data_IF_538607515019
#
_entry.id   IF_538607515019
#
_cell.length_a   1.000
_cell.length_b   1.000
_cell.length_c   1.000
_cell.angle_alpha   90.00
_cell.angle_beta   90.00
_cell.angle_gamma   90.00
#
_symmetry.space_group_name_H-M   'P 1'
#
loop_
_entity.id
_entity.type
_entity.pdbx_description
1 polymer ?
#
# COMPACT_ATOMS: atom_id res chain seq x y z
N UNK A 1 1.29 8.64 12.36
CA UNK A 1 1.38 7.86 11.65
C UNK A 1 0.39 7.06 11.65
N UNK A 2 -0.23 6.72 10.53
CA UNK A 2 -1.24 5.16 10.23
C UNK A 2 -0.37 4.58 8.68
N UNK A 3 -0.76 3.49 9.12
CA UNK A 3 -0.41 2.23 7.90
C UNK A 3 -1.60 1.80 7.25
N UNK A 4 -1.23 1.40 6.30
CA UNK A 4 -2.40 0.36 5.66
C UNK A 4 -1.51 -1.03 5.53
N UNK A 5 -1.75 -2.31 6.73
CA UNK A 5 -1.06 -3.23 6.77
C UNK A 5 -2.07 -4.56 6.00
N UNK A 6 -0.78 -5.49 5.27
CA UNK A 6 -1.61 -6.63 4.45
C UNK A 6 -0.46 -7.82 4.88
N UNK A 7 -0.35 -8.51 5.87
CA UNK A 7 0.10 -10.00 6.29
C UNK A 7 -0.13 -11.00 5.40
N UNK A 8 0.91 -11.67 5.25
CA UNK A 8 1.03 -13.16 4.72
C UNK A 8 0.68 -14.04 6.08
N UNK A 9 -0.12 -14.88 6.11
CA UNK A 9 0.12 -15.54 6.86
C UNK A 9 0.09 -16.87 6.52
N UNK A 10 0.81 -18.30 6.54
CA UNK A 10 1.58 -19.24 6.11
C UNK A 10 2.65 -18.90 5.08
N UNK A 11 3.08 -20.02 4.40
CA UNK A 11 4.69 -20.48 4.29
C UNK A 11 4.93 -19.35 2.72
N UNK A 12 4.41 -17.85 3.06
CA UNK A 12 5.28 -16.99 2.13
C UNK A 12 5.60 -16.06 2.77
N UNK A 13 6.44 -14.95 1.64
CA UNK A 13 7.03 -14.25 2.44
C UNK A 13 6.74 -12.85 0.93
N UNK A 14 6.89 -11.47 1.64
CA UNK A 14 7.03 -10.67 -0.05
C UNK A 14 8.22 -10.85 -0.58
N UNK A 15 8.03 -10.45 -1.37
CA UNK A 15 9.62 -9.93 -2.57
C UNK A 15 9.93 -8.64 -2.42
N UNK A 16 10.30 -8.12 -1.48
CA UNK A 16 11.19 -6.28 -1.54
C UNK A 16 11.01 -5.60 -2.86
N UNK A 17 11.76 -5.94 -3.89
CA UNK A 17 12.26 -5.70 -5.42
C UNK A 17 10.40 -5.47 -6.13
N UNK A 18 10.04 -6.45 -6.04
CA UNK A 18 8.30 -6.87 -6.84
C UNK A 18 7.69 -5.80 -6.09
N UNK A 19 7.27 -6.08 -4.80
CA UNK A 19 6.39 -4.71 -3.87
C UNK A 19 6.92 -3.11 -4.05
N UNK A 20 8.56 -3.40 -4.09
CA UNK A 20 8.73 -1.78 -4.85
C UNK A 20 8.48 -1.40 -5.88
N UNK A 21 8.56 -1.72 -6.88
CA UNK A 21 8.43 -2.21 -8.12
C UNK A 21 6.57 -1.87 -8.58
N UNK A 22 5.95 -2.48 -7.68
CA UNK A 22 4.18 -2.46 -7.76
C UNK A 22 3.92 -1.53 -7.14
N UNK A 23 4.35 -0.81 -5.85
CA UNK A 23 3.61 0.21 -5.38
C UNK A 23 4.70 1.78 -5.95
N UNK A 24 5.53 1.62 -7.09
CA UNK A 24 5.52 2.59 -8.02
C UNK A 24 4.63 2.87 -9.14
N UNK A 25 5.22 4.02 -9.37
CA UNK A 25 4.42 4.59 -10.50
C UNK A 25 5.56 4.65 -11.85
N UNK A 26 4.52 4.32 -13.55
CA UNK A 26 5.78 4.59 -14.65
C UNK A 26 6.61 6.10 -14.31
N UNK A 27 7.36 5.59 -15.34
CA UNK A 27 8.48 6.57 -15.95
C UNK A 27 7.98 7.88 -15.73
N UNK A 28 8.32 9.26 -15.64
CA UNK A 28 7.85 10.53 -15.94
C UNK A 28 6.79 10.57 -14.86
N UNK A 29 6.76 9.90 -13.47
CA UNK A 29 5.50 10.39 -13.27
C UNK A 29 3.77 10.19 -13.33
N UNK A 30 4.10 8.96 -14.14
CA UNK A 30 2.89 8.60 -15.13
C UNK A 30 1.96 8.25 -13.80
N UNK A 31 0.36 7.61 -13.86
CA UNK A 31 -0.55 7.16 -12.63
C UNK A 31 0.60 6.06 -12.23
N UNK A 32 -0.17 5.70 -10.87
CA UNK A 32 0.34 4.39 -10.05
C UNK A 32 -0.77 3.76 -10.87
N UNK A 33 -0.68 2.30 -11.12
CA UNK A 33 -1.38 1.09 -11.58
C UNK A 33 -2.00 0.16 -10.76
N UNK A 34 -0.33 -0.05 -9.32
CA UNK A 34 -0.78 -0.92 -8.38
C UNK A 34 -2.09 -0.90 -7.47
N UNK A 35 -1.58 0.63 -7.04
CA UNK A 35 -2.76 0.73 -5.91
C UNK A 35 -3.64 2.10 -6.93
N UNK A 36 -4.85 2.34 -6.28
CA UNK A 36 -5.77 3.30 -6.72
C UNK A 36 -6.38 3.69 -5.45
N UNK A 37 -7.15 5.12 -5.44
CA UNK A 37 -7.53 5.40 -4.38
C UNK A 37 -8.92 6.33 -5.13
N UNK A 38 -9.72 6.99 -3.90
CA UNK A 38 -11.15 7.29 -4.10
C UNK A 38 -11.27 7.93 -3.13
N UNK A 39 -11.09 9.33 -2.71
CA UNK A 39 -11.28 10.40 -1.77
C UNK A 39 -12.81 10.70 -1.48
N UNK A 40 -13.57 10.35 -2.64
CA UNK A 40 -15.08 10.19 -2.45
C UNK A 40 -15.64 11.51 -2.23
N UNK A 41 -14.84 12.91 -2.49
CA UNK A 41 -15.14 14.28 -1.86
C UNK A 41 -16.14 14.48 -3.06
N UNK A 42 -17.87 14.04 -2.94
CA UNK A 42 -18.87 14.28 -2.82
C UNK A 42 -19.49 13.76 -4.16
N UNK A 43 -19.32 12.06 -4.34
CA UNK A 43 -20.28 11.58 -5.24
C UNK A 43 -19.47 10.92 -6.58
N UNK A 44 -19.19 9.41 -6.31
CA UNK A 44 -19.25 8.50 -7.61
C UNK A 44 -17.75 8.79 -8.24
N UNK A 45 -16.47 9.13 -7.87
CA UNK A 45 -15.46 9.21 -8.35
C UNK A 45 -15.29 7.69 -8.65
N UNK A 46 -14.36 7.42 -10.07
CA UNK A 46 -14.12 6.08 -9.99
C UNK A 46 -12.56 6.01 -9.38
N UNK A 47 -11.96 4.88 -8.94
CA UNK A 47 -10.52 4.67 -8.24
C UNK A 47 -9.27 5.18 -9.26
N UNK A 48 -8.75 6.09 -8.74
CA UNK A 48 -7.54 6.99 -9.73
C UNK A 48 -6.54 6.47 -8.76
N UNK A 49 -5.35 6.41 -10.23
CA UNK A 49 -3.72 6.65 -9.78
C UNK A 49 -3.21 8.22 -10.03
N UNK A 50 -4.04 8.97 -10.17
CA UNK A 50 -3.36 9.73 -10.48
C UNK A 50 -2.63 10.10 -9.02
N UNK A 51 -1.18 10.74 -9.66
CA UNK A 51 -0.21 11.25 -8.63
C UNK A 51 -0.86 12.12 -7.77
N UNK A 52 -1.92 13.36 -7.93
CA UNK A 52 -2.28 14.03 -7.05
C UNK A 52 -2.97 13.52 -6.15
N UNK A 53 -3.86 12.71 -6.81
CA UNK A 53 -4.99 11.59 -5.86
C UNK A 53 -4.16 10.66 -4.64
N UNK A 54 -3.54 9.88 -5.31
CA UNK A 54 -2.58 8.95 -4.57
C UNK A 54 -1.96 9.78 -3.13
N UNK A 55 -1.45 10.66 -3.42
CA UNK A 55 -0.45 11.78 -2.45
C UNK A 55 -1.36 12.18 -1.33
N UNK A 56 -2.71 12.33 -1.37
CA UNK A 56 -3.46 12.51 -0.37
C UNK A 56 -3.77 11.64 0.63
N UNK A 57 -3.76 10.44 0.32
CA UNK A 57 -3.70 8.94 1.23
C UNK A 57 -2.21 8.98 1.47
N UNK A 58 -1.35 8.84 0.61
CA UNK A 58 0.19 8.13 0.97
C UNK A 58 0.89 9.10 1.11
N UNK A 59 2.33 8.64 2.08
CA UNK A 59 3.32 9.52 1.89
C UNK A 59 4.17 9.11 0.72
N UNK A 60 4.58 9.51 -0.42
CA UNK A 60 5.40 9.56 -1.48
C UNK A 60 7.06 9.97 -1.42
N UNK A 61 7.87 9.12 -1.92
CA UNK A 61 8.98 9.53 -2.39
C UNK A 61 9.34 9.55 -3.60
N UNK A 62 10.17 10.31 -4.17
CA UNK A 62 10.64 10.28 -5.59
C UNK A 62 12.67 9.90 -5.64
N UNK A 63 12.65 9.32 -6.90
CA UNK A 63 14.33 8.90 -6.88
C UNK A 63 14.86 9.62 -7.98
N UNK A 64 13.58 10.96 -8.53
CA UNK A 64 14.08 11.63 -9.37
C UNK A 64 13.71 11.61 -11.08
N UNK A 65 13.21 10.14 -11.47
CA UNK A 65 12.52 9.55 -12.02
C UNK A 65 11.13 8.92 -12.13
N UNK A 66 10.77 8.43 -11.25
CA UNK A 66 9.50 7.79 -10.65
C UNK A 66 9.26 8.34 -8.92
N UNK A 67 7.96 7.88 -8.52
CA UNK A 67 7.65 8.01 -7.52
C UNK A 67 7.27 6.45 -7.10
N UNK A 68 7.29 6.55 -5.64
CA UNK A 68 7.19 5.39 -4.87
C UNK A 68 6.61 5.51 -3.44
N UNK A 69 5.18 4.74 -3.07
CA UNK A 69 4.67 4.75 -1.75
C UNK A 69 5.11 4.36 -1.20
N UNK A 70 5.71 4.72 -0.04
CA UNK A 70 6.77 4.32 1.24
C UNK A 70 6.02 3.78 1.74
N UNK A 71 6.60 1.69 1.80
CA UNK A 71 6.44 1.16 2.47
C UNK A 71 7.68 0.05 3.63
N UNK A 72 6.96 -0.45 4.50
CA UNK A 72 8.43 -1.32 5.02
C UNK A 72 7.50 -2.51 4.82
N UNK A 73 8.83 -3.69 4.69
CA UNK A 73 8.29 -4.65 4.73
C UNK A 73 9.27 -5.38 6.30
N UNK A 74 8.48 -6.27 7.03
CA UNK A 74 8.58 -6.43 8.14
C UNK A 74 7.98 -7.87 8.55
N UNK A 75 8.34 -8.18 9.70
CA UNK A 75 8.01 -9.43 10.33
C UNK A 75 8.88 -10.80 9.82
N UNK A 76 9.79 -10.76 9.38
CA UNK A 76 10.26 -11.70 8.70
C UNK A 76 9.72 -11.75 7.23
N UNK A 77 9.47 -10.71 6.52
CA UNK A 77 8.82 -10.87 5.15
C UNK A 77 7.39 -10.62 4.92
N UNK A 78 7.39 -11.25 6.04
CA UNK A 78 5.43 -11.91 6.33
C UNK A 78 4.68 -10.39 6.41
N UNK A 79 5.09 -8.91 6.89
CA UNK A 79 3.87 -7.88 6.48
C UNK A 79 4.53 -6.59 5.77
N UNK A 80 3.40 -6.13 5.15
CA UNK A 80 3.68 -5.18 4.38
C UNK A 80 3.24 -3.98 5.00
N UNK A 81 3.56 -2.99 5.40
CA UNK A 81 3.37 -1.65 5.66
C UNK A 81 3.19 -0.45 4.88
N UNK A 82 2.47 0.00 4.29
CA UNK A 82 2.03 1.28 3.38
C UNK A 82 1.75 2.74 4.68
N UNK A 83 2.80 3.35 4.45
CA UNK A 83 2.86 4.69 5.09
C UNK A 83 1.83 5.85 4.67
N UNK A 84 0.54 5.93 5.54
CA UNK A 84 -0.06 7.29 5.11
C UNK A 84 0.29 8.30 5.07
N UNK A 85 0.06 9.28 4.11
CA UNK A 85 0.23 11.27 4.63
C UNK A 85 -0.07 11.42 5.62
N UNK A 86 0.83 12.32 5.94
CA UNK A 86 0.97 12.98 7.81
C UNK A 86 -0.79 14.04 7.53
N UNK A 87 -1.11 14.16 6.45
CA UNK A 87 -2.26 15.38 6.56
C UNK A 87 -3.79 14.78 5.86
N UNK A 88 -3.23 13.21 5.67
CA UNK A 88 -4.47 12.21 5.22
C UNK A 88 -6.01 12.68 5.97
N UNK A 89 -6.34 12.80 7.10
CA UNK A 89 -7.32 13.17 7.74
C UNK A 89 -7.74 14.72 7.45
N UNK A 90 -6.92 15.69 7.24
CA UNK A 90 -7.63 17.04 6.82
C UNK A 90 -7.61 17.38 5.04
N UNK A 91 -7.19 16.12 4.45
CA UNK A 91 -7.17 15.76 3.01
C UNK A 91 -8.81 14.94 2.79
N UNK A 92 -8.92 13.76 3.33
CA UNK A 92 -9.75 12.76 2.72
C UNK A 92 -11.06 12.90 4.03
N UNK A 93 -12.22 12.73 3.51
CA UNK A 93 -13.17 12.36 3.91
C UNK A 93 -13.12 10.53 4.32
N UNK A 94 -12.80 10.63 5.23
CA UNK A 94 -12.57 8.72 5.38
C UNK A 94 -14.19 7.60 5.60
N UNK A 95 -15.35 8.79 5.73
CA UNK A 95 -16.30 7.79 5.58
C UNK A 95 -16.59 6.99 4.42
N UNK A 96 -16.17 7.07 3.23
CA UNK A 96 -16.91 6.69 1.76
C UNK A 96 -15.23 6.43 1.22
N UNK A 97 -14.24 6.79 1.86
CA UNK A 97 -13.06 6.46 1.10
C UNK A 97 -12.55 5.36 0.85
N UNK A 98 -11.56 5.39 -0.34
CA UNK A 98 -11.36 4.07 -0.64
C UNK A 98 -10.07 3.62 -1.09
N UNK A 99 -9.30 2.17 -1.02
CA UNK A 99 -8.15 2.29 -1.24
C UNK A 99 -8.67 1.08 -2.04
N UNK A 100 -7.95 0.68 -3.27
CA UNK A 100 -7.89 -0.05 -4.03
C UNK A 100 -6.33 -1.05 -4.52
N UNK A 101 -6.20 -2.01 -4.23
CA UNK A 101 -4.82 -2.78 -4.20
C UNK A 101 -4.89 -3.90 -5.52
N UNK A 102 -4.88 -3.47 -6.61
CA UNK A 102 -4.50 -4.34 -7.57
C UNK A 102 -3.03 -5.11 -7.60
N UNK A 103 -3.61 -6.25 -6.89
CA UNK A 103 -3.20 -7.57 -6.25
C UNK A 103 -2.75 -8.58 -7.61
N UNK A 104 -3.57 -8.10 -8.91
CA UNK A 104 -3.89 -9.03 -9.89
C UNK A 104 -2.41 -8.62 -10.91
N UNK A 105 -1.88 -7.39 -10.77
CA UNK A 105 -0.73 -6.58 -11.17
C UNK A 105 0.50 -7.11 -10.13
N UNK A 106 0.89 -7.01 -9.18
CA UNK A 106 1.77 -7.53 -8.19
C UNK A 106 2.53 -8.73 -8.65
N UNK A 107 3.37 -8.81 -9.66
CA UNK A 107 3.81 -9.71 -10.49
C UNK A 107 5.04 -9.88 -9.49
N UNK A 108 5.13 -11.26 -9.27
CA UNK A 108 5.72 -12.18 -8.60
C UNK A 108 6.10 -11.12 -6.53
N UNK A 109 5.19 -10.49 -6.69
CA UNK A 109 5.24 -9.70 -5.31
C UNK A 109 5.24 -10.72 -4.10
N UNK A 110 4.76 -11.57 -3.98
CA UNK A 110 4.96 -13.08 -3.18
C UNK A 110 5.87 -14.02 -3.65
N UNK A 111 7.14 -14.59 -2.70
CA UNK A 111 7.64 -15.81 -2.82
C UNK A 111 7.61 -16.48 -1.69
N UNK A 112 6.99 -18.22 -2.25
CA UNK A 112 7.54 -19.01 -1.23
C UNK A 112 8.49 -19.49 -0.63
N UNK A 113 8.31 -19.81 1.20
CA UNK A 113 9.47 -19.88 1.58
C UNK A 113 9.71 -21.24 1.53
N UNK A 114 8.87 -22.25 2.01
CA UNK A 114 8.97 -23.99 1.57
C UNK A 114 8.11 -24.39 0.49
N UNK A 115 8.35 -25.46 -0.07
CA UNK A 115 8.15 -26.38 -1.11
C UNK A 115 7.15 -26.92 -0.69
N UNK A 116 6.23 -26.81 0.36
CA UNK A 116 5.27 -27.94 0.64
C UNK A 116 3.71 -26.77 0.50
N UNK A 117 3.09 -27.79 -0.07
CA UNK A 117 1.75 -27.43 -0.47
C UNK A 117 0.64 -26.59 0.64
N UNK A 118 1.94 -25.88 1.33
CA UNK A 118 0.87 -24.90 2.48
C UNK A 118 0.50 -23.73 1.53
N UNK A 119 -1.00 -23.65 2.67
CA UNK A 119 -2.17 -22.60 2.35
C UNK A 119 -1.00 -21.17 2.43
N UNK A 120 -1.14 -20.35 1.31
CA UNK A 120 -0.86 -18.90 1.32
C UNK A 120 -1.85 -18.12 1.31
N UNK A 121 -2.65 -17.73 2.66
CA UNK A 121 -3.50 -16.58 2.55
C UNK A 121 -2.94 -15.11 3.19
N UNK A 122 -3.79 -13.87 2.97
CA UNK A 122 -3.65 -12.39 2.70
C UNK A 122 -4.64 -12.08 3.84
N UNK A 123 -3.94 -10.74 4.38
CA UNK A 123 -5.12 -10.42 5.28
C UNK A 123 -4.32 -8.98 5.79
N UNK A 124 -6.20 -7.99 5.20
CA UNK A 124 -5.48 -6.76 5.19
C UNK A 124 -6.09 -6.29 6.51
N UNK A 125 -5.70 -5.13 6.67
CA UNK A 125 -5.98 -4.30 7.94
C UNK A 125 -5.78 -2.97 7.76
N UNK A 126 -6.55 -1.61 8.36
CA UNK A 126 -6.09 -0.20 8.56
C UNK A 126 -5.46 -0.27 10.13
N UNK A 127 -4.73 0.40 10.33
CA UNK A 127 -3.69 0.79 11.69
C UNK A 127 -3.45 2.13 11.89
N UNK A 128 -4.40 2.95 12.75
CA UNK A 128 -4.04 4.32 12.80
C UNK A 128 -4.03 4.44 14.48
N UNK A 129 -3.54 5.47 14.60
CA UNK A 129 -3.21 5.95 16.32
C UNK A 129 -3.17 4.69 17.65
N UNK A 130 -2.26 3.64 16.98
CA UNK A 130 -1.29 2.99 18.13
C UNK A 130 -0.70 3.62 18.98
N UNK A 131 -1.10 4.51 20.23
CA UNK A 131 -0.85 5.33 20.72
C UNK A 131 -0.41 4.59 21.88
N UNK A 132 0.97 3.93 21.80
CA UNK A 132 1.60 3.87 23.06
C UNK A 132 1.99 4.47 24.58
N UNK A 133 0.78 4.34 24.98
CA UNK A 133 0.77 4.75 26.53
C UNK A 133 1.51 3.25 27.03
N UNK A 134 2.60 3.88 27.43
CA UNK A 134 3.50 2.75 28.61
C UNK A 134 2.87 4.23 30.02
N UNK A 135 2.25 2.87 30.09
CA UNK A 135 1.74 3.20 32.11
C UNK A 135 3.25 3.19 32.80
#
# INVERSE_FOLDING_TARGET
NGFIVLEIQGEGQFNDAEIRQWLSNGFWRRPFTGLLVNPNDHGNFANSGEVNDVRKFFKIIADGTQLTIVHTIDSNGKRLRLALASDVEETINFADAEVELKLNLANQAFKLTSGSQGTVALTAGALWNASYTAD
#
